data_IF_008215800766
#
_entry.id   IF_008215800766
#
_cell.length_a   1.000
_cell.length_b   1.000
_cell.length_c   1.000
_cell.angle_alpha   90.00
_cell.angle_beta   90.00
_cell.angle_gamma   90.00
#
_symmetry.space_group_name_H-M   'P 1'
#
loop_
_entity.id
_entity.type
_entity.pdbx_description
1 polymer ?
#
# COMPACT_ATOMS: atom_id res chain seq x y z
N UNK A 1 3.46 16.19 -18.67
CA UNK A 1 2.98 17.24 -17.42
C UNK A 1 2.35 16.68 -16.05
N UNK A 2 2.52 17.83 -15.23
CA UNK A 2 2.34 17.69 -13.84
C UNK A 2 1.04 17.90 -13.34
N UNK A 3 -0.16 17.17 -13.75
CA UNK A 3 -1.45 17.77 -12.72
C UNK A 3 -1.46 17.74 -11.50
N UNK A 4 -1.27 19.00 -10.76
CA UNK A 4 -1.76 19.25 -9.64
C UNK A 4 -2.75 19.81 -9.28
N UNK A 5 -3.90 18.89 -8.21
CA UNK A 5 -4.82 19.29 -8.13
C UNK A 5 -4.58 20.01 -6.67
N UNK A 6 -5.46 21.30 -6.44
CA UNK A 6 -5.81 21.67 -5.33
C UNK A 6 -6.93 21.82 -4.88
N UNK A 7 -6.96 21.07 -3.68
CA UNK A 7 -8.28 21.32 -2.60
C UNK A 7 -7.79 21.00 -1.44
N UNK A 8 -8.16 20.93 -0.58
CA UNK A 8 -7.65 21.34 1.04
C UNK A 8 -7.91 19.89 1.83
N UNK A 9 -7.71 18.73 1.05
CA UNK A 9 -7.71 17.28 1.80
C UNK A 9 -7.03 16.40 1.32
N UNK A 10 -6.24 16.69 -0.18
CA UNK A 10 -5.94 15.74 -0.69
C UNK A 10 -4.45 15.14 -0.24
N UNK A 11 -4.79 13.85 -0.25
CA UNK A 11 -3.71 12.62 0.07
C UNK A 11 -2.91 12.76 -1.49
N UNK A 12 -1.78 13.74 -1.41
CA UNK A 12 -0.93 13.89 -2.62
C UNK A 12 -0.56 12.27 -3.18
N UNK A 13 -0.91 11.86 -4.54
CA UNK A 13 -0.58 11.11 -4.96
C UNK A 13 0.59 11.98 -6.41
N UNK A 14 1.41 11.92 -6.19
CA UNK A 14 2.10 12.43 -7.45
C UNK A 14 2.94 11.34 -8.36
N UNK A 15 2.73 11.17 -9.22
CA UNK A 15 3.33 10.43 -10.55
C UNK A 15 4.02 10.92 -11.12
N UNK A 16 5.46 10.82 -11.02
CA UNK A 16 6.48 11.12 -12.52
C UNK A 16 6.53 9.61 -12.97
N UNK A 17 6.54 9.74 -14.27
CA UNK A 17 7.45 8.85 -15.18
C UNK A 17 8.77 9.29 -15.20
N UNK A 18 9.73 8.01 -14.96
CA UNK A 18 11.00 7.63 -14.76
C UNK A 18 11.75 7.26 -15.80
N UNK A 19 12.28 8.03 -16.31
CA UNK A 19 13.03 7.87 -17.90
C UNK A 19 13.31 6.10 -18.01
N UNK A 20 12.91 5.48 -19.29
CA UNK A 20 13.25 4.02 -19.68
C UNK A 20 12.55 3.20 -18.71
N UNK A 21 11.22 3.03 -19.25
CA UNK A 21 10.59 1.76 -18.25
C UNK A 21 10.10 2.12 -16.69
N UNK A 22 10.13 3.36 -16.16
CA UNK A 22 9.70 3.54 -14.72
C UNK A 22 8.29 3.90 -14.55
N UNK A 23 7.85 4.50 -13.39
CA UNK A 23 6.91 4.96 -13.00
C UNK A 23 6.75 5.27 -11.24
N UNK A 24 6.72 6.40 -11.36
CA UNK A 24 7.02 6.20 -9.13
C UNK A 24 5.63 6.91 -9.11
N UNK A 25 4.95 6.00 -8.55
CA UNK A 25 4.08 6.74 -7.44
C UNK A 25 4.15 7.56 -5.95
N UNK A 26 4.44 8.44 -5.72
CA UNK A 26 4.76 9.04 -4.10
C UNK A 26 3.35 9.52 -3.65
N UNK A 27 3.27 8.60 -2.20
CA UNK A 27 2.31 9.06 -1.54
C UNK A 27 2.66 10.15 -0.02
N UNK A 28 2.19 11.07 -0.33
CA UNK A 28 2.63 12.30 0.77
C UNK A 28 1.22 13.33 1.20
N UNK A 29 0.79 12.17 2.09
CA UNK A 29 -0.55 12.34 2.62
C UNK A 29 -0.13 13.90 3.96
N UNK A 30 -0.92 14.43 3.53
CA UNK A 30 -0.72 15.76 4.80
C UNK A 30 -1.75 16.04 5.97
N UNK A 31 -2.73 15.04 5.71
CA UNK A 31 -4.03 14.20 7.17
C UNK A 31 -3.22 12.66 7.45
N UNK A 32 -4.38 12.50 8.58
CA UNK A 32 -4.35 11.32 9.32
C UNK A 32 -4.03 10.42 7.94
N UNK A 33 -2.84 9.32 8.08
CA UNK A 33 -3.02 8.46 7.10
C UNK A 33 -3.99 7.17 7.29
N UNK A 34 -4.76 6.82 6.49
CA UNK A 34 -5.74 5.99 6.21
C UNK A 34 -5.96 5.64 4.89
N UNK A 35 -6.30 4.42 4.08
CA UNK A 35 -6.52 4.11 3.10
C UNK A 35 -7.52 4.56 2.51
N UNK A 36 -7.78 6.12 2.14
CA UNK A 36 -9.23 6.46 1.82
C UNK A 36 -9.81 5.98 0.52
N UNK A 37 -11.18 5.79 0.05
CA UNK A 37 -11.87 5.45 -0.77
C UNK A 37 -11.14 6.28 -1.95
N UNK A 38 -10.98 7.78 -1.65
CA UNK A 38 -10.81 8.32 -2.85
C UNK A 38 -9.05 7.72 -3.37
N UNK A 39 -8.51 7.38 -2.55
CA UNK A 39 -6.96 6.91 -2.44
C UNK A 39 -7.20 5.80 -3.29
N UNK A 40 -7.79 5.03 -3.24
CA UNK A 40 -8.27 3.60 -3.73
C UNK A 40 -8.26 3.65 -5.12
N UNK A 41 -9.33 4.45 -5.58
CA UNK A 41 -9.62 5.23 -6.26
C UNK A 41 -8.96 5.54 -7.66
N UNK A 42 -7.89 6.50 -7.08
CA UNK A 42 -7.14 7.06 -7.70
C UNK A 42 -6.05 5.97 -8.00
N UNK A 43 -5.19 5.16 -7.15
CA UNK A 43 -4.58 4.26 -7.34
C UNK A 43 -4.99 2.88 -8.73
N UNK A 44 -6.35 2.58 -8.66
CA UNK A 44 -7.23 1.80 -9.30
C UNK A 44 -7.21 2.50 -11.14
N UNK A 45 -7.16 3.78 -10.57
CA UNK A 45 -7.17 4.59 -12.32
C UNK A 45 -5.83 4.43 -12.75
N UNK A 46 -4.66 4.52 -12.20
CA UNK A 46 -3.49 4.53 -12.60
C UNK A 46 -3.13 2.93 -12.85
N UNK A 47 -3.29 1.88 -12.09
CA UNK A 47 -3.13 0.73 -12.66
C UNK A 47 -3.68 0.09 -13.93
N UNK A 48 -5.28 0.76 -14.11
CA UNK A 48 -5.93 0.18 -15.17
C UNK A 48 -5.15 1.20 -16.53
N UNK A 49 -4.65 2.62 -16.41
CA UNK A 49 -3.99 3.41 -17.38
C UNK A 49 -2.77 2.00 -17.58
N UNK A 50 -1.72 2.05 -16.69
CA UNK A 50 -0.99 1.04 -17.18
C UNK A 50 -0.83 -0.11 -18.15
N UNK A 51 -1.96 -1.05 -17.63
CA UNK A 51 -2.79 -1.94 -18.44
C UNK A 51 -3.12 -1.56 -19.78
N UNK A 52 -4.14 -1.09 -19.95
CA UNK A 52 -4.20 0.07 -21.24
C UNK A 52 -3.46 0.45 -22.16
N UNK A 53 -2.19 1.29 -21.81
CA UNK A 53 -0.81 1.40 -22.19
C UNK A 53 -0.38 -0.06 -23.05
N UNK A 54 -0.26 -1.12 -21.92
CA UNK A 54 0.22 -2.44 -22.23
C UNK A 54 -0.67 -3.18 -23.14
N UNK A 55 -1.76 -2.81 -22.99
CA UNK A 55 -2.76 -3.80 -24.28
C UNK A 55 -2.66 -3.18 -25.44
N UNK A 56 -2.35 -1.55 -25.75
CA UNK A 56 -2.35 -1.31 -26.67
C UNK A 56 -1.14 -1.01 -27.64
N UNK A 57 -0.26 -0.87 -26.77
CA UNK A 57 1.20 -1.12 -27.52
C UNK A 57 2.48 -1.39 -25.86
N UNK A 58 2.36 -2.85 -26.20
CA UNK A 58 3.52 -3.78 -25.14
C UNK A 58 4.47 -2.75 -25.40
N UNK A 59 5.01 -2.94 -24.21
CA UNK A 59 6.83 -2.44 -23.87
C UNK A 59 7.71 -3.69 -23.56
N UNK A 60 9.02 -3.81 -24.50
CA UNK A 60 9.90 -4.68 -24.14
C UNK A 60 10.30 -4.31 -22.69
N UNK A 61 10.98 -5.40 -22.24
CA UNK A 61 11.48 -5.85 -20.85
C UNK A 61 10.00 -5.27 -19.78
N UNK A 62 10.95 -5.12 -18.51
CA UNK A 62 10.51 -4.83 -17.26
C UNK A 62 9.88 -3.50 -16.84
N UNK A 63 9.01 -3.12 -16.84
CA UNK A 63 7.98 -2.31 -16.11
C UNK A 63 8.37 -1.78 -14.54
N UNK A 64 9.04 -0.85 -13.78
CA UNK A 64 9.17 -0.70 -12.38
C UNK A 64 8.30 0.22 -12.07
N UNK A 65 7.57 0.28 -11.16
CA UNK A 65 6.34 0.50 -10.67
C UNK A 65 6.67 1.14 -9.12
N UNK A 66 7.18 1.88 -8.47
CA UNK A 66 7.75 2.92 -7.37
C UNK A 66 6.88 3.19 -6.34
N UNK A 67 5.94 2.71 -5.40
CA UNK A 67 5.12 2.93 -4.20
C UNK A 67 6.25 3.61 -3.19
N UNK A 68 6.32 5.13 -3.58
CA UNK A 68 6.98 5.74 -2.56
C UNK A 68 5.93 6.50 -1.69
N UNK A 69 6.55 6.11 0.01
CA UNK A 69 5.63 6.70 1.17
C UNK A 69 6.70 7.35 1.78
N UNK A 70 6.33 9.06 1.47
CA UNK A 70 7.06 10.14 2.09
C UNK A 70 7.56 9.52 3.48
N UNK A 71 8.85 10.39 3.94
CA UNK A 71 8.91 10.59 5.57
C UNK A 71 7.81 11.15 6.46
N UNK A 72 7.26 10.73 7.43
CA UNK A 72 7.31 11.50 8.30
C UNK A 72 6.83 10.42 10.03
N UNK A 73 6.03 11.70 10.97
CA UNK A 73 6.27 11.11 12.30
C UNK A 73 4.78 10.23 13.05
N UNK A 74 3.59 10.37 12.05
CA UNK A 74 2.58 9.82 12.16
C UNK A 74 2.66 8.12 11.40
N UNK A 75 2.45 7.30 12.30
CA UNK A 75 1.97 6.03 11.61
C UNK A 75 0.69 6.03 10.66
N UNK A 76 0.87 5.02 9.38
CA UNK A 76 -0.09 4.78 8.63
C UNK A 76 -1.07 3.78 8.99
N UNK A 77 -1.91 4.38 9.61
CA UNK A 77 -2.91 2.78 9.66
C UNK A 77 -4.50 2.78 9.31
N UNK A 78 -4.35 1.83 8.23
CA UNK A 78 -4.86 0.93 7.57
C UNK A 78 -6.13 1.39 7.19
N UNK A 79 -7.47 0.94 7.37
CA UNK A 79 -8.95 1.66 6.49
C UNK A 79 -8.87 2.64 7.26
N UNK A 80 -9.91 3.66 6.60
CA UNK A 80 -10.51 5.15 7.18
C UNK A 80 -11.73 4.51 7.93
N UNK A 81 -11.55 5.07 8.93
CA UNK A 81 -12.68 4.52 9.88
C UNK A 81 -13.87 5.49 9.91
N UNK A 82 -13.50 6.43 10.02
CA UNK A 82 -14.25 7.79 9.51
C UNK A 82 -15.62 7.49 8.80
N UNK A 83 -14.67 7.01 7.28
CA UNK A 83 -15.71 6.78 6.20
C UNK A 83 -16.70 5.31 6.71
N UNK A 84 -16.04 4.45 7.47
CA UNK A 84 -17.26 3.30 7.74
C UNK A 84 -17.71 3.37 9.05
N UNK A 85 -17.91 4.59 9.58
CA UNK A 85 -18.50 5.29 11.14
C UNK A 85 -19.89 5.46 10.42
N UNK A 86 -19.57 6.74 9.11
CA UNK A 86 -20.65 7.97 8.79
C UNK A 86 -21.04 6.71 8.03
N UNK A 87 -20.52 5.51 6.93
CA UNK A 87 -21.71 4.82 5.84
C UNK A 87 -22.44 4.02 6.71
N UNK A 88 -22.03 3.30 7.84
CA UNK A 88 -22.61 2.20 8.63
C UNK A 88 -24.04 3.37 9.40
N UNK A 89 -23.30 4.01 10.15
CA UNK A 89 -24.87 5.52 10.83
C UNK A 89 -25.84 5.71 9.33
N UNK A 90 -25.59 5.98 8.23
CA UNK A 90 -26.63 6.36 7.23
C UNK A 90 -27.41 5.17 7.15
N UNK A 91 -27.14 4.12 7.48
CA UNK A 91 -27.56 2.78 6.59
C UNK A 91 -27.23 2.89 5.07
N UNK A 92 -26.13 2.57 4.68
CA UNK A 92 -25.05 2.80 3.75
C UNK A 92 -24.06 1.81 3.58
N UNK A 93 -24.14 0.42 3.76
CA UNK A 93 -23.11 -0.50 4.49
C UNK A 93 -23.05 -0.95 3.09
N UNK A 94 -23.22 -1.06 1.47
CA UNK A 94 -22.81 -1.15 0.55
C UNK A 94 -21.66 -0.46 0.43
N UNK A 95 -21.49 0.69 0.56
CA UNK A 95 -20.50 1.66 1.08
C UNK A 95 -18.88 0.81 1.43
N UNK A 96 -19.15 0.63 2.57
CA UNK A 96 -18.38 0.10 3.42
C UNK A 96 -17.79 -1.23 2.34
N UNK A 97 -18.63 -2.53 1.62
CA UNK A 97 -18.25 -3.33 0.98
C UNK A 97 -17.70 -3.02 -0.17
N UNK A 98 -18.45 -2.16 -0.61
CA UNK A 98 -17.52 -1.23 -2.00
C UNK A 98 -16.25 -0.95 -1.86
N UNK A 99 -15.95 -0.15 -0.74
CA UNK A 99 -14.70 0.01 -0.37
C UNK A 99 -13.96 -0.66 0.46
N UNK A 100 -14.10 -1.84 0.59
CA UNK A 100 -13.24 -2.69 1.42
C UNK A 100 -13.11 -3.68 -0.22
N UNK A 101 -14.17 -3.78 -0.88
CA UNK A 101 -13.79 -4.66 -2.21
C UNK A 101 -12.68 -4.40 -3.11
N UNK A 102 -12.48 -2.59 -3.49
CA UNK A 102 -11.45 -1.56 -3.97
C UNK A 102 -10.17 -1.94 -3.51
N UNK A 103 -10.09 -2.68 -2.14
CA UNK A 103 -9.04 -2.29 -1.43
C UNK A 103 -8.41 -3.68 -1.70
N UNK A 104 -9.18 -4.36 -1.59
CA UNK A 104 -9.08 -6.21 -1.34
C UNK A 104 -8.08 -6.19 -3.36
N UNK A 105 -9.28 -5.83 -4.25
CA UNK A 105 -9.18 -6.05 -5.41
C UNK A 105 -7.57 -4.97 -6.05
N UNK A 106 -7.20 -3.74 -5.30
CA UNK A 106 -5.80 -3.23 -5.53
C UNK A 106 -4.95 -4.20 -5.07
N UNK A 107 -4.99 -4.46 -3.68
CA UNK A 107 -3.49 -5.24 -3.17
C UNK A 107 -3.43 -6.50 -3.80
N UNK A 108 -4.43 -7.43 -4.39
CA UNK A 108 -4.69 -8.37 -5.18
C UNK A 108 -3.96 -7.96 -6.86
N UNK A 109 -3.93 -6.88 -7.15
CA UNK A 109 -3.20 -6.10 -8.46
C UNK A 109 -1.81 -5.89 -8.18
N UNK A 110 -1.51 -5.11 -6.98
CA UNK A 110 -0.15 -5.34 -6.91
C UNK A 110 1.03 -6.54 -6.39
N UNK A 111 -0.05 -7.73 -5.85
CA UNK A 111 0.50 -8.86 -5.82
C UNK A 111 1.13 -9.56 -6.94
N UNK A 112 0.47 -9.43 -8.03
CA UNK A 112 0.64 -10.12 -9.06
C UNK A 112 1.02 -9.20 -10.31
N UNK A 113 1.63 -8.37 -9.91
CA UNK A 113 2.10 -7.20 -10.94
C UNK A 113 1.02 -6.54 -12.05
N UNK A 114 -0.25 -6.82 -12.05
CA UNK A 114 -1.15 -6.82 -12.89
C UNK A 114 -1.37 -7.73 -14.28
N UNK A 115 -0.95 -8.75 -13.70
CA UNK A 115 -0.28 -9.97 -14.47
C UNK A 115 0.36 -9.26 -16.24
N UNK A 116 1.28 -8.54 -15.65
CA UNK A 116 1.78 -7.65 -16.78
C UNK A 116 3.82 -8.35 -16.57
N UNK A 117 4.26 -7.46 -17.61
CA UNK A 117 6.00 -7.93 -17.66
C UNK A 117 6.45 -6.33 -16.62
N UNK A 118 6.03 -6.42 -15.39
CA UNK A 118 6.09 -5.20 -14.28
C UNK A 118 6.68 -6.21 -13.03
N UNK A 119 7.47 -4.82 -12.36
CA UNK A 119 7.77 -5.25 -10.70
C UNK A 119 7.11 -3.99 -10.19
N UNK A 120 6.36 -4.35 -9.09
CA UNK A 120 5.93 -3.68 -8.07
C UNK A 120 7.33 -3.47 -6.63
N UNK A 121 7.62 -2.10 -6.92
CA UNK A 121 8.83 -1.72 -5.69
C UNK A 121 8.02 -0.80 -4.78
N UNK A 122 8.42 -1.28 -3.38
CA UNK A 122 7.62 0.01 -2.53
C UNK A 122 9.00 0.78 -1.89
N UNK A 123 9.61 1.89 -1.13
CA UNK A 123 10.00 2.61 -0.89
C UNK A 123 8.82 3.31 0.51
N UNK A 124 9.37 2.68 1.88
CA UNK A 124 8.69 3.59 2.68
C UNK A 124 9.01 3.53 3.96
N UNK A 125 8.76 5.22 4.01
CA UNK A 125 10.37 5.99 5.40
C UNK A 125 9.52 6.43 6.34
N UNK A 126 8.69 5.97 6.21
CA UNK A 126 8.04 6.10 8.21
C UNK A 126 7.02 4.40 8.49
N UNK A 127 6.64 4.65 9.72
CA UNK A 127 6.14 3.70 10.14
C UNK A 127 4.50 3.22 9.14
N UNK A 128 4.42 2.10 9.12
CA UNK A 128 3.01 1.47 8.17
C UNK A 128 2.39 0.07 9.56
N UNK A 129 1.18 0.45 9.76
CA UNK A 129 0.76 -1.16 10.25
C UNK A 129 -0.84 -1.40 9.65
N UNK A 130 -1.13 -2.65 10.17
CA UNK A 130 -2.15 -3.70 9.62
C UNK A 130 -2.25 -3.49 7.99
N UNK A 131 -3.64 -3.14 7.51
CA UNK A 131 -3.73 -2.95 5.75
C UNK A 131 -2.88 -1.98 5.31
N UNK A 132 -2.08 -1.08 5.48
CA UNK A 132 -1.04 -0.03 5.02
C UNK A 132 0.09 -0.65 4.76
N UNK A 133 0.34 -1.57 5.91
CA UNK A 133 1.85 -2.16 6.15
C UNK A 133 1.55 -3.27 4.89
N UNK A 134 0.44 -4.06 4.18
CA UNK A 134 0.57 -4.89 3.64
C UNK A 134 0.88 -4.35 2.13
N UNK A 135 0.02 -2.73 2.12
CA UNK A 135 -0.35 -2.29 0.83
C UNK A 135 1.35 -2.39 0.24
N UNK A 136 2.09 -2.07 1.17
CA UNK A 136 3.56 -2.13 1.09
C UNK A 136 4.36 -3.77 0.50
N UNK A 137 4.16 -4.31 1.73
CA UNK A 137 4.74 -5.41 1.79
C UNK A 137 4.27 -6.54 0.67
N UNK A 138 3.17 -6.34 0.10
CA UNK A 138 2.97 -7.71 -0.80
C UNK A 138 3.79 -7.33 -2.26
N UNK A 139 4.31 -6.04 -2.42
CA UNK A 139 4.90 -5.53 -3.76
C UNK A 139 6.17 -6.71 -3.83
N UNK A 140 7.21 -6.70 -4.90
CA UNK A 140 8.03 -7.76 -5.02
C UNK A 140 9.27 -7.42 -4.56
N UNK A 141 9.47 -6.09 -4.48
CA UNK A 141 10.80 -5.34 -3.86
C UNK A 141 10.11 -4.57 -2.96
N UNK A 142 10.45 -4.54 -1.72
CA UNK A 142 10.67 -3.74 -0.34
C UNK A 142 11.54 -2.99 0.59
N UNK A 143 11.65 -1.42 0.33
CA UNK A 143 12.49 -1.06 0.97
C UNK A 143 12.09 -0.17 2.35
N UNK A 144 12.21 -0.98 3.24
CA UNK A 144 11.47 -0.19 4.61
C UNK A 144 12.81 0.92 4.98
N UNK A 145 12.34 1.98 6.01
CA UNK A 145 13.30 2.40 7.13
C UNK A 145 13.25 1.56 7.91
N UNK A 146 14.68 1.90 8.31
CA UNK A 146 15.20 1.01 9.70
C UNK A 146 14.63 1.91 10.29
N UNK A 147 13.82 1.87 11.61
CA UNK A 147 13.16 2.72 12.43
C UNK A 147 13.08 2.49 14.14
N UNK A 148 13.93 3.05 14.83
CA UNK A 148 13.77 1.99 16.18
C UNK A 148 13.13 3.04 17.22
N UNK A 149 12.07 2.84 18.11
CA UNK A 149 11.12 3.96 18.62
C UNK A 149 10.61 5.27 17.82
N UNK A 150 10.33 4.87 16.62
CA UNK A 150 9.99 6.14 16.14
C UNK A 150 11.45 6.88 15.18
N UNK A 151 12.71 6.91 15.94
CA UNK A 151 13.62 7.73 15.45
C UNK A 151 14.14 6.81 14.71
N UNK A 152 14.97 7.22 13.73
CA UNK A 152 15.79 6.94 12.34
C UNK A 152 16.98 6.38 12.97
N UNK A 153 17.69 5.17 12.97
CA UNK A 153 18.95 5.08 12.98
C UNK A 153 19.87 5.65 12.28
N UNK A 154 20.88 7.03 13.24
CA UNK A 154 21.53 7.49 12.03
C UNK A 154 22.92 6.64 11.57
N UNK A 155 23.25 5.42 12.04
CA UNK A 155 24.52 4.83 12.21
C UNK A 155 25.17 4.32 10.96
N UNK A 156 24.46 3.35 10.43
CA UNK A 156 24.25 2.77 9.31
C UNK A 156 23.96 2.94 8.24
N UNK A 157 24.92 2.61 7.00
CA UNK A 157 24.94 3.30 5.60
C UNK A 157 23.89 1.96 4.45
N UNK A 158 24.61 0.86 5.39
CA UNK A 158 23.59 -0.12 4.52
C UNK A 158 22.59 -0.49 4.23
N UNK A 159 22.13 -1.13 2.89
CA UNK A 159 20.63 -1.56 2.68
C UNK A 159 21.05 -3.14 3.17
N UNK A 160 19.81 -3.90 3.67
CA UNK A 160 20.03 -5.07 4.29
C UNK A 160 18.97 -6.02 4.18
N UNK A 161 19.17 -7.02 3.87
CA UNK A 161 17.94 -7.77 3.56
C UNK A 161 18.00 -8.76 4.70
N UNK A 162 16.36 -8.25 4.80
CA UNK A 162 15.31 -8.96 6.03
C UNK A 162 14.53 -10.07 5.94
N UNK A 163 14.68 -11.28 6.83
CA UNK A 163 13.32 -11.71 6.68
C UNK A 163 12.16 -11.40 7.07
N UNK A 164 11.11 -11.36 6.24
CA UNK A 164 9.88 -10.51 6.53
C UNK A 164 9.62 -11.39 7.59
N UNK A 165 9.07 -12.79 7.93
CA UNK A 165 8.57 -13.40 8.56
C UNK A 165 9.06 -13.42 10.27
N UNK A 166 10.52 -13.20 10.29
CA UNK A 166 10.75 -13.67 11.75
C UNK A 166 10.58 -11.37 11.92
N UNK A 167 11.30 -10.62 10.86
CA UNK A 167 11.40 -8.68 11.33
C UNK A 167 10.46 -8.24 11.24
N UNK A 168 9.25 -8.47 10.42
CA UNK A 168 7.84 -7.92 10.57
C UNK A 168 6.65 -8.56 11.44
N UNK A 169 6.29 -7.82 11.96
CA UNK A 169 4.95 -8.55 13.28
C UNK A 169 3.46 -8.37 12.47
N UNK A 170 2.45 -8.67 12.55
CA UNK A 170 1.13 -8.61 12.40
C UNK A 170 0.97 -8.37 10.74
N UNK A 171 1.44 -9.32 10.32
CA UNK A 171 1.30 -9.61 8.27
C UNK A 171 -0.69 -9.91 8.59
N UNK A 172 -1.39 -9.90 8.03
CA UNK A 172 -2.68 -9.63 7.35
C UNK A 172 -2.76 -10.98 6.73
N UNK A 173 -2.02 -11.36 5.79
CA UNK A 173 -2.11 -12.26 4.68
C UNK A 173 -1.36 -13.31 5.25
N UNK A 174 -1.66 -14.73 4.74
CA UNK A 174 -0.82 -15.94 4.71
C UNK A 174 0.70 -15.81 4.06
N UNK A 175 1.47 -16.19 4.54
CA UNK A 175 3.30 -16.59 4.27
C UNK A 175 3.03 -16.90 2.83
N UNK A 176 2.12 -17.46 2.14
CA UNK A 176 2.07 -17.71 0.69
C UNK A 176 1.75 -16.62 -0.46
N UNK A 177 1.52 -15.48 -0.07
CA UNK A 177 0.72 -14.25 -0.50
C UNK A 177 2.84 -13.41 -0.97
N UNK A 178 3.22 -13.28 0.74
CA UNK A 178 4.69 -12.95 0.48
C UNK A 178 5.74 -13.38 0.15
N UNK A 179 5.56 -15.04 -0.40
CA UNK A 179 6.92 -15.64 -0.50
C UNK A 179 8.17 -15.56 -1.30
N UNK A 180 7.01 -14.46 -2.58
CA UNK A 180 8.25 -14.25 -3.57
C UNK A 180 8.83 -12.42 -3.24
N UNK A 181 8.48 -11.82 -2.19
CA UNK A 181 8.98 -10.88 -1.81
C UNK A 181 9.82 -10.59 -1.41
N UNK A 182 10.78 -9.44 -1.86
CA UNK A 182 12.38 -9.30 -1.04
C UNK A 182 12.19 -8.07 -0.28
N UNK A 183 12.71 -8.28 0.79
CA UNK A 183 11.97 -6.97 1.91
C UNK A 183 13.69 -6.80 2.17
N UNK A 184 14.12 -5.48 1.98
CA UNK A 184 14.98 -4.50 2.59
C UNK A 184 15.14 -3.32 3.73
N UNK A 185 16.03 -3.24 4.83
CA UNK A 185 15.97 -2.50 5.57
C UNK A 185 17.06 -0.93 5.04
N UNK A 186 16.65 -0.20 5.59
CA UNK A 186 17.13 0.96 4.90
C UNK A 186 17.89 1.98 5.90
N UNK A 187 18.72 2.24 6.42
CA UNK A 187 19.05 3.65 7.25
C UNK A 187 19.00 5.05 6.80
N UNK A 188 19.86 5.18 5.33
CA UNK A 188 19.71 6.48 4.59
C UNK A 188 19.38 5.74 2.80
N UNK A 189 18.75 6.96 2.38
CA UNK A 189 17.98 6.91 1.00
C UNK A 189 19.31 6.45 0.18
N UNK A 190 19.61 5.45 -0.66
CA UNK A 190 20.57 5.41 -1.33
C UNK A 190 20.19 4.85 -2.78
N UNK A 191 19.88 5.80 -3.53
CA UNK A 191 18.90 5.06 -4.93
C UNK A 191 20.03 4.57 -5.64
N UNK A 192 21.41 4.49 -5.83
CA UNK A 192 22.24 3.33 -6.98
C UNK A 192 22.27 2.27 -6.33
N UNK A 193 21.94 2.42 -4.75
CA UNK A 193 22.45 0.76 -4.26
C UNK A 193 20.54 -0.04 -4.26
N UNK A 194 19.56 0.70 -4.18
CA UNK A 194 18.38 -0.05 -4.45
C UNK A 194 17.81 0.00 -5.78
N UNK A 195 18.39 0.52 -7.02
CA UNK A 195 18.43 0.65 -8.63
C UNK A 195 19.14 -0.77 -9.15
N UNK A 196 20.58 -1.06 -8.19
CA UNK A 196 21.26 -2.11 -8.14
C UNK A 196 20.71 -3.37 -7.65
N UNK A 197 20.00 -3.45 -6.55
CA UNK A 197 18.98 -4.47 -6.12
C UNK A 197 18.00 -4.94 -7.05
N UNK A 198 16.83 -3.77 -7.28
CA UNK A 198 15.89 -4.05 -8.47
C UNK A 198 16.29 -4.81 -9.65
N UNK A 199 17.38 -4.11 -10.25
CA UNK A 199 17.73 -4.86 -11.71
C UNK A 199 18.30 -6.20 -11.27
N UNK A 200 18.75 -6.70 -9.98
CA UNK A 200 19.08 -8.50 -9.75
C UNK A 200 17.71 -9.23 -9.48
N UNK A 201 16.73 -8.78 -9.07
CA UNK A 201 15.17 -9.42 -8.68
C UNK A 201 14.55 -9.83 -10.21
N UNK A 202 14.87 -11.00 -10.39
CA UNK A 202 14.33 -11.50 -11.83
C UNK A 202 12.17 -11.40 -11.75
N UNK A 203 11.96 -11.18 -12.86
CA UNK A 203 10.84 -10.48 -12.81
C UNK A 203 10.17 -12.09 -13.30
N UNK A 204 9.02 -12.98 -12.50
CA UNK A 204 8.74 -14.29 -12.57
C UNK A 204 7.15 -14.19 -12.64
N UNK A 205 6.83 -14.53 -14.23
CA UNK A 205 5.08 -14.37 -14.47
C UNK A 205 4.33 -15.07 -13.53
N UNK A 206 3.51 -14.97 -13.21
CA UNK A 206 2.18 -15.89 -12.12
C UNK A 206 2.10 -16.87 -13.01
N UNK A 207 1.56 -18.18 -12.63
CA UNK A 207 0.70 -18.86 -13.59
C UNK A 207 -0.67 -19.03 -12.94
N UNK A 208 -1.43 -19.44 -14.22
CA UNK A 208 -2.81 -19.42 -14.18
C UNK A 208 -3.25 -20.81 -12.71
N UNK A 209 -2.92 -21.44 -12.21
CA UNK A 209 -3.18 -22.09 -10.97
C UNK A 209 -2.88 -21.49 -9.91
N UNK A 210 -1.90 -20.24 -9.95
CA UNK A 210 -1.21 -19.41 -8.82
C UNK A 210 -2.38 -18.69 -8.97
N UNK A 211 -2.24 -17.61 -10.32
CA UNK A 211 -3.54 -16.92 -10.08
C UNK A 211 -4.64 -16.96 -9.03
N UNK A 212 -5.40 -18.32 -9.65
CA UNK A 212 -6.71 -18.49 -9.00
C UNK A 212 -6.60 -18.80 -7.61
N UNK A 213 -5.44 -19.37 -7.32
CA UNK A 213 -4.94 -19.56 -5.41
C UNK A 213 -4.80 -18.59 -4.71
N UNK A 214 -4.53 -17.52 -5.83
CA UNK A 214 -3.91 -15.74 -5.04
C UNK A 214 -5.58 -15.43 -4.91
N UNK A 215 -5.98 -15.15 -5.95
CA UNK A 215 -7.82 -14.32 -5.87
C UNK A 215 -9.05 -15.37 -4.94
N UNK A 216 -8.25 -16.81 -5.08
CA UNK A 216 -9.38 -17.02 -3.56
C UNK A 216 -8.81 -16.12 -2.57
N UNK A 217 -7.35 -16.47 -1.98
CA UNK A 217 -7.23 -15.67 -0.39
C UNK A 217 -7.63 -14.71 -0.68
N UNK A 218 -7.37 -13.21 -1.37
CA UNK A 218 -7.76 -11.77 -1.41
C UNK A 218 -9.80 -11.89 -1.29
N UNK A 219 -10.15 -12.76 -1.99
CA UNK A 219 -11.78 -12.99 -2.34
C UNK A 219 -11.95 -13.65 -0.06
N UNK A 220 -11.74 -14.50 0.35
CA UNK A 220 -11.81 -15.02 1.72
C UNK A 220 -11.43 -13.71 2.74
N UNK A 221 -10.47 -12.98 2.30
CA UNK A 221 -9.44 -12.04 3.46
C UNK A 221 -11.19 -10.89 3.24
N UNK A 222 -11.29 -10.27 2.21
CA UNK A 222 -12.42 -9.40 1.89
C UNK A 222 -13.87 -10.09 2.18
N UNK A 223 -13.98 -10.71 2.36
CA UNK A 223 -15.31 -11.85 3.11
C UNK A 223 -15.36 -11.68 4.65
N UNK A 224 -14.30 -12.29 5.20
CA UNK A 224 -13.36 -11.78 6.48
C UNK A 224 -13.54 -10.25 7.06
N UNK A 225 -13.12 -9.34 6.10
CA UNK A 225 -13.18 -8.07 6.94
C UNK A 225 -14.12 -7.66 6.79
N UNK A 226 -14.89 -7.51 5.83
CA UNK A 226 -17.00 -7.14 5.40
C UNK A 226 -17.28 -7.58 7.16
N UNK A 227 -17.39 -8.80 7.25
CA UNK A 227 -17.84 -9.40 8.11
C UNK A 227 -17.64 -9.21 9.96
N UNK A 228 -16.43 -8.82 9.73
CA UNK A 228 -15.82 -8.44 11.13
C UNK A 228 -16.06 -7.07 11.02
N UNK A 229 -16.13 -6.16 10.11
CA UNK A 229 -16.67 -4.64 10.55
C UNK A 229 -17.87 -4.63 10.67
N UNK A 230 -19.04 -5.50 10.34
CA UNK A 230 -20.68 -5.50 10.68
C UNK A 230 -21.05 -6.28 11.85
N UNK A 231 -20.10 -7.30 12.30
CA UNK A 231 -19.77 -8.15 13.42
C UNK A 231 -20.09 -6.76 13.98
N UNK A 232 -18.51 -6.18 14.52
CA UNK A 232 -17.86 -5.62 15.14
C UNK A 232 -18.65 -4.17 15.46
N UNK A 233 -19.48 -3.70 14.13
CA UNK A 233 -20.51 -2.18 14.42
C UNK A 233 -21.78 -2.83 15.03
N UNK A 234 -22.45 -4.10 14.81
CA UNK A 234 -23.34 -4.79 15.30
C UNK A 234 -23.69 -4.95 16.82
N UNK A 235 -22.84 -5.06 17.57
CA UNK A 235 -22.09 -4.77 18.76
C UNK A 235 -21.87 -3.53 19.61
N UNK A 236 -21.11 -2.77 18.97
CA UNK A 236 -20.43 -1.49 19.63
C UNK A 236 -20.07 -0.73 18.66
N UNK A 237 -21.09 0.11 18.02
CA UNK A 237 -20.92 1.05 16.60
C UNK A 237 -19.52 2.28 17.42
N UNK A 238 -19.51 2.59 18.47
CA UNK A 238 -19.03 3.80 19.14
C UNK A 238 -17.46 3.41 18.80
N UNK A 239 -16.94 2.17 18.54
CA UNK A 239 -15.73 1.45 18.87
C UNK A 239 -15.25 2.08 17.72
N UNK A 240 -15.82 1.91 16.18
CA UNK A 240 -15.44 2.99 15.02
C UNK A 240 -15.32 4.20 15.12
N UNK A 241 -16.33 5.24 15.87
CA UNK A 241 -16.13 6.31 16.65
C UNK A 241 -15.37 6.76 16.77
N UNK A 242 -14.59 5.55 17.91
CA UNK A 242 -13.40 6.09 18.73
C UNK A 242 -12.22 5.63 17.66
N UNK A 243 -12.13 5.01 16.98
CA UNK A 243 -11.05 4.50 15.78
C UNK A 243 -10.78 5.99 15.03
N UNK A 244 -12.31 6.69 14.36
CA UNK A 244 -12.43 7.63 13.42
C UNK A 244 -11.81 8.88 14.27
N UNK A 245 -12.33 8.92 15.74
CA UNK A 245 -11.61 9.99 16.76
C UNK A 245 -10.08 10.06 16.97
N UNK A 246 -9.25 8.91 17.16
CA UNK A 246 -7.84 8.30 17.37
C UNK A 246 -7.40 9.08 15.81
N UNK A 247 -7.81 8.91 14.69
CA UNK A 247 -7.07 9.01 13.66
C UNK A 247 -7.35 10.24 13.50
N UNK A 248 -8.37 10.70 13.76
CA UNK A 248 -8.37 12.68 14.38
C UNK A 248 -7.37 13.42 14.83
N UNK A 249 -7.46 12.73 16.08
CA UNK A 249 -6.41 13.60 17.33
C UNK A 249 -4.49 13.65 17.06
N UNK A 250 -4.36 12.63 16.38
CA UNK A 250 -2.86 12.94 16.16
C UNK A 250 -2.47 13.49 15.04
N UNK A 251 -3.24 14.21 14.65
CA UNK A 251 -3.66 15.18 13.36
C UNK A 251 -3.35 16.77 13.91
N UNK A 252 -3.91 17.05 15.64
CA UNK A 252 -4.01 18.12 15.98
C UNK A 252 -2.39 18.52 17.04
N UNK A 253 -2.10 17.27 17.49
CA UNK A 253 -0.64 17.57 18.43
C UNK A 253 0.18 17.54 17.49
N UNK A 254 0.46 17.39 16.06
CA UNK A 254 1.67 17.74 15.12
C UNK A 254 1.34 18.95 14.26
N UNK A 255 0.35 19.57 14.61
CA UNK A 255 0.35 21.10 14.08
C UNK A 255 0.52 21.87 14.92
N UNK A 256 1.41 21.76 15.91
CA UNK A 256 2.03 22.37 17.11
C UNK A 256 3.39 22.59 17.02
#
# INVERSE_FOLDING_TARGET
>A
MVNTFHQKDVELLVIREVKENGIAVCLKPQISYVITPTLVNEIRIQQNKIAEEYYSNPWEGILYVFWYLHSGQITWRGLDYKYIYDAIKQHKEKLVEDYIENIADLLFLNNINLALPLINCSIVHRKVTGLSQDFFLINQVNFIKNTENGKIKKEDKSIHQINLFSDVKNLNFPKRIYKNNVCYRYSRMDFPAMRKIIKEVEHCPIHSNQLVRTQFIFELMKKKIVNSIFDAASKNIKLFERFAAIQSIEHKNNRR
#
